data_IF_583801290682
#
_entry.id   IF_583801290682
#
_cell.length_a   1.000
_cell.length_b   1.000
_cell.length_c   1.000
_cell.angle_alpha   90.00
_cell.angle_beta   90.00
_cell.angle_gamma   90.00
#
_symmetry.space_group_name_H-M   'P 1'
#
loop_
_entity.id
_entity.type
_entity.pdbx_description
1 polymer ?
#
# COMPACT_ATOMS: atom_id res chain seq x y z
N UNK A 1 -3.66 32.68 59.51
CA UNK A 1 -3.87 31.61 58.49
C UNK A 1 -3.44 30.31 59.38
N UNK A 2 -3.85 29.72 59.34
CA UNK A 2 -3.21 27.79 59.55
C UNK A 2 -3.42 27.66 58.09
N UNK A 3 -2.09 27.06 57.23
CA UNK A 3 -1.60 26.20 55.98
C UNK A 3 -2.16 24.84 56.88
N UNK A 4 -2.75 24.09 55.67
CA UNK A 4 -3.32 22.42 56.04
C UNK A 4 -2.61 21.77 55.10
N UNK A 5 -1.47 21.03 55.42
CA UNK A 5 -0.57 20.39 55.50
C UNK A 5 -1.07 18.86 54.25
N UNK A 6 -2.25 18.68 54.74
CA UNK A 6 -3.06 17.21 53.76
C UNK A 6 -3.33 17.70 52.72
N UNK A 7 -3.54 19.15 52.18
CA UNK A 7 -3.75 19.63 50.64
C UNK A 7 -2.20 19.23 49.77
N UNK A 8 -1.21 19.54 50.28
CA UNK A 8 -0.23 19.52 49.52
C UNK A 8 0.27 18.60 49.06
N UNK A 9 0.29 17.44 49.89
CA UNK A 9 0.62 15.83 49.92
C UNK A 9 -0.45 15.86 49.10
N UNK A 10 -2.06 16.35 48.46
CA UNK A 10 -2.79 15.78 47.76
C UNK A 10 -2.46 16.40 46.40
N UNK A 11 -1.88 17.01 46.43
CA UNK A 11 -1.61 18.03 45.13
C UNK A 11 -0.03 17.58 44.81
N UNK A 12 1.06 17.23 45.31
CA UNK A 12 1.83 16.06 44.57
C UNK A 12 1.99 15.13 44.63
N UNK A 13 1.06 14.25 45.67
CA UNK A 13 0.43 12.65 44.91
C UNK A 13 -0.35 12.86 43.40
N UNK A 14 -1.01 13.89 43.64
CA UNK A 14 -1.49 14.01 41.99
C UNK A 14 -0.66 14.38 40.72
N UNK A 15 0.36 14.91 41.26
CA UNK A 15 1.39 15.66 40.43
C UNK A 15 2.57 14.50 40.30
N UNK A 16 2.58 13.33 41.25
CA UNK A 16 3.65 12.37 41.08
C UNK A 16 2.98 11.37 39.90
N UNK A 17 1.71 11.17 40.20
CA UNK A 17 1.09 10.07 39.41
C UNK A 17 0.70 10.56 37.36
N UNK A 18 0.80 11.81 37.50
CA UNK A 18 0.83 12.57 36.08
C UNK A 18 2.46 11.87 35.49
N UNK A 19 3.19 11.78 36.38
CA UNK A 19 4.88 11.58 35.26
C UNK A 19 5.10 10.39 35.45
N UNK A 20 4.63 9.64 35.73
CA UNK A 20 4.72 8.27 35.68
C UNK A 20 5.26 7.74 34.15
N UNK A 21 5.48 6.75 33.43
CA UNK A 21 5.43 6.29 32.37
C UNK A 21 4.40 4.84 32.48
N UNK A 22 3.79 4.58 31.38
CA UNK A 22 3.25 2.77 31.95
C UNK A 22 4.14 2.32 32.18
N UNK A 23 4.28 1.20 32.75
CA UNK A 23 4.82 -0.23 32.68
C UNK A 23 4.97 -0.57 31.27
N UNK A 24 5.93 -1.30 30.84
CA UNK A 24 5.97 -2.00 29.64
C UNK A 24 5.31 -3.51 30.23
N UNK A 25 3.78 -3.70 29.13
CA UNK A 25 3.76 -4.40 29.17
C UNK A 25 4.80 -6.06 28.03
N UNK A 26 4.52 -6.73 28.77
CA UNK A 26 5.35 -7.74 28.49
C UNK A 26 5.56 -8.27 27.16
N UNK A 27 6.75 -8.13 26.43
CA UNK A 27 6.65 -9.09 24.79
C UNK A 27 6.55 -10.44 25.42
N UNK A 28 4.99 -10.50 24.23
CA UNK A 28 5.15 -11.59 23.44
C UNK A 28 5.49 -11.92 22.61
N UNK A 29 6.88 -11.86 22.22
CA UNK A 29 7.60 -12.73 21.46
C UNK A 29 7.24 -13.89 20.64
N UNK A 30 6.58 -13.42 19.17
CA UNK A 30 6.11 -14.91 18.30
C UNK A 30 6.52 -14.62 17.16
N UNK A 31 7.63 -14.39 17.36
CA UNK A 31 8.67 -15.07 15.72
C UNK A 31 8.68 -16.38 14.79
N UNK A 32 7.51 -15.41 14.45
CA UNK A 32 7.31 -16.65 13.00
C UNK A 32 8.36 -16.56 12.14
N UNK A 33 9.26 -16.42 12.33
CA UNK A 33 10.66 -16.32 11.45
C UNK A 33 10.48 -17.37 10.30
N UNK A 34 9.64 -17.43 9.17
CA UNK A 34 9.34 -18.75 8.09
C UNK A 34 10.71 -18.09 7.33
N UNK A 35 12.26 -18.77 7.46
CA UNK A 35 13.10 -18.38 6.78
C UNK A 35 13.08 -19.83 5.96
N UNK A 36 13.03 -19.51 4.33
CA UNK A 36 13.19 -20.34 2.98
C UNK A 36 14.20 -21.06 3.48
N UNK A 37 13.92 -22.36 3.40
CA UNK A 37 14.86 -23.42 3.55
C UNK A 37 15.01 -23.75 1.76
N UNK A 38 16.05 -23.77 1.52
CA UNK A 38 16.32 -24.48 -0.11
C UNK A 38 16.89 -25.88 -0.05
N UNK A 39 16.30 -26.90 -0.66
CA UNK A 39 16.79 -28.21 -0.61
C UNK A 39 17.96 -27.99 -1.66
N UNK A 40 19.12 -28.52 -1.18
CA UNK A 40 20.77 -28.71 -1.61
C UNK A 40 20.36 -29.93 -2.55
N UNK A 41 21.08 -30.47 -4.20
CA UNK A 41 21.00 -31.47 -4.76
C UNK A 41 22.77 -32.04 -5.13
N UNK A 42 22.08 -33.59 -4.55
CA UNK A 42 23.34 -34.49 -5.23
C UNK A 42 22.43 -36.14 -5.20
N UNK A 43 22.63 -36.13 -7.19
CA UNK A 43 23.58 -36.84 -7.34
C UNK A 43 23.20 -38.31 -7.58
N UNK A 44 23.64 -39.47 -8.64
CA UNK A 44 23.57 -39.32 -10.08
C UNK A 44 23.16 -40.51 -10.86
N UNK A 45 22.89 -40.72 -11.68
CA UNK A 45 22.15 -41.60 -12.43
C UNK A 45 23.21 -43.43 -12.33
N UNK A 46 22.65 -44.49 -12.74
CA UNK A 46 23.14 -44.94 -14.17
C UNK A 46 21.94 -45.72 -14.85
N UNK A 47 21.86 -46.18 -16.19
CA UNK A 47 22.72 -46.43 -17.19
C UNK A 47 21.63 -46.64 -18.42
N UNK A 48 22.34 -47.08 -19.97
CA UNK A 48 21.25 -46.90 -20.79
C UNK A 48 20.95 -48.58 -21.35
N UNK A 49 19.66 -48.68 -22.26
CA UNK A 49 20.38 -49.43 -23.13
C UNK A 49 18.86 -49.31 -24.50
N UNK A 50 18.86 -49.89 -25.79
CA UNK A 50 19.19 -49.08 -26.73
C UNK A 50 17.43 -49.11 -27.62
N UNK A 51 17.99 -48.28 -28.41
CA UNK A 51 17.76 -48.06 -29.99
C UNK A 51 16.70 -49.12 -31.02
N UNK A 52 15.19 -48.74 -31.03
CA UNK A 52 14.82 -49.06 -32.33
C UNK A 52 14.30 -47.31 -32.98
N UNK A 53 14.70 -47.42 -34.22
CA UNK A 53 13.93 -46.26 -35.25
C UNK A 53 13.01 -47.52 -36.13
N UNK A 54 12.80 -47.30 -37.41
CA UNK A 54 11.79 -46.18 -37.40
C UNK A 54 10.72 -47.17 -38.28
N UNK A 55 9.37 -46.45 -38.12
CA UNK A 55 8.18 -46.92 -39.24
C UNK A 55 7.57 -45.36 -39.33
N UNK A 56 7.77 -45.32 -40.57
CA UNK A 56 7.57 -43.56 -41.16
C UNK A 56 6.26 -44.20 -41.73
N UNK A 57 5.26 -43.62 -41.16
CA UNK A 57 3.89 -43.12 -42.39
C UNK A 57 3.63 -42.03 -42.64
N UNK A 58 3.04 -41.68 -43.68
CA UNK A 58 2.47 -40.50 -44.41
C UNK A 58 1.69 -39.44 -43.51
N UNK A 59 1.77 -37.64 -43.49
CA UNK A 59 0.75 -36.62 -44.01
C UNK A 59 -0.53 -36.57 -43.60
N UNK A 60 -1.46 -35.52 -43.20
CA UNK A 60 -0.82 -34.34 -43.35
C UNK A 60 -1.87 -33.64 -42.21
N UNK A 61 -2.16 -33.44 -40.62
CA UNK A 61 -3.15 -32.56 -40.02
C UNK A 61 -1.82 -31.47 -39.83
N UNK A 62 -2.14 -30.55 -40.24
CA UNK A 62 -1.71 -29.05 -39.99
C UNK A 62 -2.53 -28.58 -38.97
N UNK A 63 -2.55 -29.18 -37.68
CA UNK A 63 -3.28 -28.33 -36.52
C UNK A 63 -2.58 -27.01 -36.61
N UNK A 64 -3.03 -26.40 -36.33
CA UNK A 64 -2.95 -25.03 -36.37
C UNK A 64 -2.01 -25.00 -34.85
N UNK A 65 -0.84 -24.84 -34.97
CA UNK A 65 0.22 -24.42 -34.14
C UNK A 65 -0.83 -23.76 -32.43
N UNK A 66 -1.07 -24.09 -31.43
CA UNK A 66 -1.61 -23.69 -30.54
C UNK A 66 -1.22 -21.38 -30.15
N UNK A 67 -2.03 -21.20 -30.43
CA UNK A 67 -2.08 -19.32 -30.41
C UNK A 67 -0.82 -19.18 -29.58
N UNK A 68 0.53 -19.04 -29.74
CA UNK A 68 1.17 -18.69 -28.71
C UNK A 68 0.58 -17.94 -27.46
N UNK A 69 0.47 -17.90 -26.61
CA UNK A 69 -0.33 -17.30 -25.18
C UNK A 69 0.35 -15.50 -26.13
N UNK A 70 -0.11 -13.99 -26.31
CA UNK A 70 0.41 -12.75 -26.30
C UNK A 70 0.82 -12.87 -24.78
N UNK A 71 2.21 -12.29 -25.05
CA UNK A 71 2.95 -12.03 -23.93
C UNK A 71 2.17 -10.53 -23.19
N UNK A 72 2.20 -10.38 -22.08
CA UNK A 72 1.58 -9.02 -21.57
C UNK A 72 2.39 -7.86 -21.63
N UNK A 73 3.72 -8.37 -21.96
CA UNK A 73 4.66 -7.28 -21.66
C UNK A 73 4.76 -6.61 -23.04
N UNK A 74 3.99 -7.39 -24.20
CA UNK A 74 4.27 -6.48 -25.66
C UNK A 74 2.77 -6.30 -26.38
N UNK A 75 1.72 -6.27 -25.25
CA UNK A 75 0.37 -5.74 -25.77
C UNK A 75 0.53 -4.47 -25.21
N UNK A 76 0.51 -3.89 -26.71
CA UNK A 76 0.26 -2.11 -26.88
C UNK A 76 -1.21 -1.51 -26.77
N UNK A 77 -2.37 -2.03 -27.75
CA UNK A 77 -3.49 -1.83 -27.80
C UNK A 77 -4.47 -2.53 -26.61
N UNK A 78 -5.72 -1.91 -26.75
CA UNK A 78 -6.67 -1.93 -26.22
C UNK A 78 -7.59 -3.32 -26.29
N UNK A 79 -7.91 -3.59 -27.74
CA UNK A 79 -8.38 -5.12 -27.90
C UNK A 79 -7.51 -6.14 -27.58
N UNK A 80 -6.45 -6.30 -27.73
CA UNK A 80 -5.58 -7.22 -27.09
C UNK A 80 -5.55 -7.71 -25.86
N UNK A 81 -5.57 -5.99 -25.20
CA UNK A 81 -5.60 -6.14 -23.98
C UNK A 81 -6.72 -6.92 -22.74
N UNK A 82 -8.10 -6.33 -23.62
CA UNK A 82 -9.37 -6.98 -23.22
C UNK A 82 -9.47 -8.81 -23.31
N UNK A 83 -8.90 -9.02 -24.56
CA UNK A 83 -9.09 -10.07 -24.96
C UNK A 83 -7.94 -11.23 -23.98
N UNK A 84 -6.86 -10.31 -23.25
CA UNK A 84 -6.08 -11.36 -22.04
C UNK A 84 -6.65 -10.88 -21.03
N UNK A 85 -7.36 -10.01 -20.53
CA UNK A 85 -7.82 -10.12 -19.37
C UNK A 85 -9.18 -10.97 -19.35
N UNK A 86 -9.97 -10.90 -20.20
CA UNK A 86 -10.80 -11.88 -20.45
C UNK A 86 -10.84 -13.10 -20.59
N UNK A 87 -9.36 -13.63 -20.77
CA UNK A 87 -8.62 -14.95 -20.51
C UNK A 87 -8.59 -15.04 -19.25
N UNK A 88 -7.45 -14.48 -18.34
CA UNK A 88 -6.46 -14.53 -17.19
C UNK A 88 -7.30 -14.55 -16.21
N UNK A 89 -8.35 -12.56 -16.38
CA UNK A 89 -8.83 -12.58 -14.61
C UNK A 89 -10.27 -13.39 -14.95
N UNK A 90 -11.05 -13.23 -15.81
CA UNK A 90 -12.50 -13.15 -15.58
C UNK A 90 -12.85 -14.71 -16.01
N UNK A 91 -11.75 -15.78 -16.25
CA UNK A 91 -12.06 -16.79 -16.36
C UNK A 91 -11.00 -17.65 -14.66
N UNK A 92 -10.36 -17.02 -13.97
CA UNK A 92 -9.74 -17.42 -12.96
C UNK A 92 -9.91 -16.58 -11.65
N UNK A 93 -10.63 -17.54 -11.06
CA UNK A 93 -11.57 -17.24 -9.41
C UNK A 93 -10.10 -16.51 -8.48
N UNK A 94 -8.89 -17.59 -8.66
CA UNK A 94 -7.44 -17.06 -7.70
C UNK A 94 -6.83 -15.94 -8.06
N UNK A 95 -6.72 -15.40 -9.76
CA UNK A 95 -6.59 -14.08 -9.81
C UNK A 95 -7.84 -13.22 -9.44
N UNK A 96 -9.02 -13.28 -9.62
CA UNK A 96 -9.98 -12.34 -8.87
C UNK A 96 -9.60 -12.01 -7.43
N UNK A 97 -9.60 -12.88 -6.75
CA UNK A 97 -9.32 -13.18 -5.30
C UNK A 97 -8.16 -11.89 -4.65
N UNK A 98 -7.31 -12.33 -5.60
CA UNK A 98 -6.12 -11.63 -5.12
C UNK A 98 -6.29 -10.17 -5.54
N UNK A 99 -6.59 -9.61 -6.94
CA UNK A 99 -7.43 -8.56 -6.90
C UNK A 99 -8.36 -7.58 -6.13
N UNK A 100 -9.80 -8.44 -5.78
CA UNK A 100 -10.34 -8.07 -4.53
C UNK A 100 -9.32 -7.61 -3.40
N UNK A 101 -8.67 -8.45 -3.02
CA UNK A 101 -7.86 -8.04 -1.78
C UNK A 101 -6.69 -7.17 -1.66
N UNK A 102 -6.57 -6.73 -2.95
CA UNK A 102 -5.65 -5.05 -3.43
C UNK A 102 -6.86 -4.45 -2.93
N UNK A 103 -8.30 -4.40 -3.78
CA UNK A 103 -8.77 -3.26 -3.96
C UNK A 103 -9.28 -2.91 -2.29
N UNK A 104 -9.91 -4.39 -1.36
CA UNK A 104 -9.97 -4.12 0.23
C UNK A 104 -8.73 -3.29 0.75
N UNK A 105 -7.62 -4.01 0.73
CA UNK A 105 -6.63 -3.66 1.60
C UNK A 105 -6.16 -1.88 1.13
N UNK A 106 -6.82 -1.47 0.29
CA UNK A 106 -6.16 -0.05 -0.52
C UNK A 106 -7.46 0.87 0.55
N UNK A 107 -8.54 0.32 0.34
CA UNK A 107 -10.20 0.79 1.00
C UNK A 107 -9.64 0.80 2.96
N UNK A 108 -9.03 -0.06 3.49
CA UNK A 108 -9.06 -0.59 4.54
C UNK A 108 -7.69 0.68 5.30
N UNK A 109 -6.44 0.80 4.47
CA UNK A 109 -5.61 1.99 4.08
C UNK A 109 -5.93 3.48 4.41
N UNK A 110 -6.78 3.46 3.34
CA UNK A 110 -7.79 4.42 2.84
C UNK A 110 -8.36 5.35 4.59
N UNK A 111 -9.41 4.36 5.17
CA UNK A 111 -9.85 4.24 6.43
C UNK A 111 -9.22 4.66 7.39
N UNK A 112 -8.52 4.01 7.77
CA UNK A 112 -7.32 4.53 9.21
C UNK A 112 -6.56 5.37 8.82
N UNK A 113 -5.98 5.91 7.70
CA UNK A 113 -5.46 7.33 7.40
C UNK A 113 -6.52 8.21 7.99
N UNK A 114 -7.78 8.22 7.38
CA UNK A 114 -8.86 9.09 7.17
C UNK A 114 -9.09 9.18 8.98
N UNK A 115 -9.41 8.15 9.32
CA UNK A 115 -9.63 8.17 10.77
C UNK A 115 -8.43 8.45 11.44
N UNK A 116 -7.34 8.06 11.35
CA UNK A 116 -6.02 8.73 12.39
C UNK A 116 -6.12 10.52 12.39
N UNK A 117 -6.68 10.90 10.73
CA UNK A 117 -6.92 12.17 11.01
C UNK A 117 -7.75 12.67 11.57
N UNK A 118 -8.83 11.85 11.39
CA UNK A 118 -10.42 12.96 11.94
C UNK A 118 -9.66 12.53 13.79
N UNK A 119 -8.69 11.65 14.43
CA UNK A 119 -8.97 11.28 15.69
C UNK A 119 -7.59 12.50 15.92
N UNK A 120 -6.93 12.71 15.19
CA UNK A 120 -5.78 13.94 15.41
C UNK A 120 -6.22 15.32 15.68
N UNK A 121 -7.08 15.56 14.79
CA UNK A 121 -8.00 17.07 14.67
C UNK A 121 -8.90 16.92 15.98
N UNK A 122 -9.46 16.25 16.75
CA UNK A 122 -10.06 16.06 17.79
C UNK A 122 -9.13 16.20 18.97
N UNK A 123 -8.60 15.93 18.80
CA UNK A 123 -6.75 15.47 20.01
C UNK A 123 -6.44 17.10 19.82
N UNK A 124 -6.10 17.89 18.94
CA UNK A 124 -5.78 19.43 18.36
C UNK A 124 -6.99 19.90 19.38
N UNK A 125 -8.24 20.09 18.69
CA UNK A 125 -9.66 20.78 19.62
C UNK A 125 -8.85 20.91 20.61
N UNK A 126 -9.67 19.27 21.52
CA UNK A 126 -9.64 19.19 22.78
C UNK A 126 -8.58 19.53 23.41
N UNK A 127 -7.41 19.70 23.39
CA UNK A 127 -5.88 20.49 23.40
C UNK A 127 -6.21 21.51 23.42
N UNK A 128 -6.74 22.51 22.51
CA UNK A 128 -7.43 24.23 22.57
C UNK A 128 -8.27 24.37 23.62
N UNK A 129 -9.62 24.04 23.67
CA UNK A 129 -10.55 23.84 24.89
C UNK A 129 -9.23 23.95 26.31
N UNK A 130 -8.78 22.64 26.55
CA UNK A 130 -8.02 22.34 27.52
C UNK A 130 -7.15 23.65 27.71
N UNK A 131 -6.22 24.35 27.21
CA UNK A 131 -6.06 25.61 27.17
C UNK A 131 -6.18 26.33 28.03
N UNK A 132 -7.68 26.78 26.86
CA UNK A 132 -8.56 28.05 27.56
C UNK A 132 -8.78 28.05 28.84
N UNK A 133 -9.54 26.59 29.27
CA UNK A 133 -9.95 26.41 31.03
C UNK A 133 -8.58 26.59 31.58
N UNK A 134 -7.20 25.96 31.08
CA UNK A 134 -6.36 26.90 32.27
C UNK A 134 -5.72 28.13 32.37
N UNK A 135 -6.22 28.99 31.26
CA UNK A 135 -6.37 30.23 31.26
C UNK A 135 -7.33 30.79 32.61
N UNK A 136 -8.00 30.39 32.02
CA UNK A 136 -9.66 30.79 32.60
C UNK A 136 -9.36 30.51 34.45
N UNK A 137 -8.80 29.20 34.97
CA UNK A 137 -8.63 28.80 36.29
C UNK A 137 -6.60 29.95 36.31
N UNK A 138 -6.11 29.91 35.65
CA UNK A 138 -4.87 30.83 36.17
C UNK A 138 -5.38 32.10 36.70
N UNK A 139 -6.28 32.73 36.04
CA UNK A 139 -6.52 34.16 35.55
C UNK A 139 -7.44 34.63 36.70
N UNK A 140 -8.22 33.37 37.52
CA UNK A 140 -8.84 33.33 38.68
C UNK A 140 -8.04 33.35 39.90
N UNK A 141 -7.02 32.62 39.85
CA UNK A 141 -6.14 32.95 40.94
C UNK A 141 -5.29 33.94 41.00
N UNK A 142 -5.58 34.96 40.09
CA UNK A 142 -4.51 35.99 39.95
C UNK A 142 -3.29 35.86 40.00
N UNK A 143 -3.20 35.31 38.90
CA UNK A 143 -1.87 35.12 38.75
C UNK A 143 -1.35 35.45 37.31
N UNK A 144 -0.11 36.23 37.24
CA UNK A 144 -0.06 36.83 35.66
C UNK A 144 -0.06 35.76 34.43
N UNK A 145 -0.76 36.03 33.59
CA UNK A 145 -1.31 35.48 32.42
C UNK A 145 0.01 35.32 31.80
N UNK A 146 1.44 35.92 31.65
CA UNK A 146 2.30 36.59 30.57
C UNK A 146 3.28 35.28 30.88
N UNK A 147 3.66 34.46 30.43
CA UNK A 147 5.08 33.43 30.27
C UNK A 147 4.36 31.67 30.56
N UNK A 148 3.53 31.70 30.95
CA UNK A 148 3.44 29.96 31.27
C UNK A 148 2.54 29.24 30.32
N UNK A 149 2.93 29.78 29.04
CA UNK A 149 2.30 28.69 27.91
C UNK A 149 2.90 27.78 26.88
N UNK A 150 4.06 27.53 27.45
CA UNK A 150 5.16 27.07 26.38
C UNK A 150 4.53 25.59 26.59
N UNK A 151 3.48 25.04 25.92
CA UNK A 151 3.49 23.52 25.97
C UNK A 151 3.34 22.99 24.55
N UNK A 152 2.28 24.02 23.80
CA UNK A 152 2.44 23.57 22.32
C UNK A 152 1.42 24.80 21.25
N UNK A 153 1.90 25.97 20.75
CA UNK A 153 1.55 26.80 20.30
C UNK A 153 0.65 26.65 18.95
N UNK A 154 -0.45 27.40 18.26
CA UNK A 154 -1.62 26.73 17.08
C UNK A 154 -0.66 26.34 16.14
N UNK A 155 0.68 27.00 16.05
CA UNK A 155 1.70 27.02 14.81
C UNK A 155 1.81 25.34 15.19
N UNK A 156 2.10 25.08 16.38
CA UNK A 156 2.81 23.20 16.49
C UNK A 156 1.88 22.60 15.74
N UNK A 157 0.37 22.74 16.39
CA UNK A 157 -0.91 21.93 16.10
C UNK A 157 -0.46 21.78 14.43
N UNK A 158 -0.36 23.10 13.90
CA UNK A 158 -0.57 22.76 12.51
C UNK A 158 0.24 22.06 11.42
N UNK A 159 1.65 22.53 12.37
CA UNK A 159 2.86 21.26 12.19
C UNK A 159 2.82 20.03 12.35
N UNK A 160 1.74 19.67 12.90
CA UNK A 160 1.43 17.77 13.58
C UNK A 160 0.57 17.76 12.33
N UNK A 161 -0.09 18.32 12.55
CA UNK A 161 -1.18 17.72 10.97
C UNK A 161 -0.78 17.79 9.89
N UNK A 162 0.18 18.76 9.33
CA UNK A 162 0.74 18.45 8.08
C UNK A 162 1.80 17.60 8.03
N UNK A 163 2.67 17.35 9.05
CA UNK A 163 3.56 15.52 9.28
C UNK A 163 2.92 14.54 9.28
N UNK A 164 1.55 14.43 9.75
CA UNK A 164 0.96 13.56 9.67
C UNK A 164 0.54 13.13 7.84
N UNK A 165 -0.27 14.52 7.67
CA UNK A 165 -0.78 14.39 6.19
C UNK A 165 0.81 13.75 5.25
N UNK A 166 2.38 14.53 5.28
CA UNK A 166 3.11 13.88 5.03
C UNK A 166 3.25 12.31 4.78
N UNK A 167 3.15 11.80 6.16
CA UNK A 167 3.24 10.42 6.33
C UNK A 167 2.13 9.75 5.77
N UNK A 168 0.77 9.90 5.39
CA UNK A 168 -0.25 9.61 4.86
C UNK A 168 -0.03 9.61 3.26
N UNK A 169 0.83 10.67 2.79
CA UNK A 169 1.05 10.95 1.32
C UNK A 169 2.17 9.90 0.84
N UNK A 170 3.19 9.53 1.98
CA UNK A 170 4.64 8.86 1.71
C UNK A 170 4.06 7.17 1.64
N UNK A 171 3.15 6.98 2.74
CA UNK A 171 2.60 5.29 2.64
C UNK A 171 1.72 5.03 1.80
N UNK A 172 0.94 6.42 0.79
CA UNK A 172 -0.05 6.13 -0.18
C UNK A 172 0.37 5.95 -1.63
N UNK A 173 1.75 6.70 -1.61
CA UNK A 173 2.48 6.76 -3.20
C UNK A 173 2.93 5.07 -2.48
N UNK A 174 4.03 4.68 -1.52
CA UNK A 174 4.29 3.24 -1.86
C UNK A 174 2.88 2.08 -1.60
N UNK A 175 1.96 1.76 -1.42
CA UNK A 175 1.14 1.76 -1.30
C UNK A 175 0.87 1.41 -2.92
N UNK A 176 1.20 2.67 -3.56
CA UNK A 176 0.37 2.64 -4.93
C UNK A 176 1.52 1.92 -6.04
N UNK A 177 2.73 1.95 -5.31
CA UNK A 177 4.18 1.21 -6.11
C UNK A 177 3.69 -0.19 -5.76
N UNK A 178 3.53 -0.48 -3.96
CA UNK A 178 2.83 -2.01 -4.25
C UNK A 178 1.92 -2.67 -5.50
N UNK A 179 0.37 -1.78 -5.18
CA UNK A 179 -0.31 -2.39 -6.32
C UNK A 179 0.18 -3.01 -7.55
N UNK A 180 0.85 -1.51 -8.23
CA UNK A 180 1.53 -2.06 -9.41
C UNK A 180 2.28 -2.58 -9.76
N UNK A 181 3.29 -2.96 -8.49
CA UNK A 181 4.03 -3.97 -8.62
C UNK A 181 3.38 -5.60 -8.49
N UNK A 182 2.22 -5.59 -7.93
CA UNK A 182 1.18 -6.84 -7.93
C UNK A 182 0.43 -7.35 -9.37
N UNK A 183 0.07 -5.69 -9.50
CA UNK A 183 -0.59 -5.90 -11.18
C UNK A 183 0.30 -6.24 -12.36
N UNK A 184 1.78 -6.18 -11.94
CA UNK A 184 2.82 -6.32 -12.77
C UNK A 184 2.81 -8.09 -12.79
N UNK A 185 2.93 -8.40 -11.49
CA UNK A 185 3.13 -9.80 -11.25
C UNK A 185 1.46 -11.07 -11.71
N UNK A 186 0.46 -10.34 -11.75
CA UNK A 186 -0.92 -11.07 -12.42
C UNK A 186 -0.37 -10.78 -13.82
N UNK A 187 0.48 -10.18 -14.22
CA UNK A 187 0.66 -10.50 -16.05
C UNK A 187 -0.66 -9.21 -16.37
N UNK A 188 -0.91 -8.16 -15.96
CA UNK A 188 -1.92 -7.35 -16.29
C UNK A 188 -1.12 -6.83 -17.36
N UNK A 189 -1.89 -6.17 -18.27
CA UNK A 189 -1.86 -5.50 -19.52
C UNK A 189 -1.26 -4.03 -18.84
N UNK A 190 -0.61 -3.44 -20.06
CA UNK A 190 0.04 -1.64 -19.69
C UNK A 190 0.70 -1.82 -18.24
N UNK A 191 0.14 -2.55 -16.94
CA UNK A 191 1.78 -2.72 -15.96
C UNK A 191 2.73 -3.33 -16.10
N UNK A 192 2.94 -4.32 -16.95
CA UNK A 192 4.13 -5.26 -17.35
C UNK A 192 4.51 -4.25 -18.88
N UNK A 193 4.29 -3.80 -18.90
CA UNK A 193 4.96 -3.03 -20.60
C UNK A 193 6.33 -2.69 -20.65
N UNK A 194 7.24 -3.71 -21.28
CA UNK A 194 8.83 -3.41 -21.42
C UNK A 194 9.21 -2.06 -21.83
N UNK A 195 9.75 -1.45 -20.78
CA UNK A 195 10.37 -0.31 -21.02
C UNK A 195 10.82 0.48 -22.22
N UNK A 196 11.34 -0.50 -22.94
CA UNK A 196 11.56 -0.65 -24.45
C UNK A 196 10.77 0.20 -25.55
N UNK A 197 9.39 0.06 -24.89
CA UNK A 197 8.27 0.13 -25.98
C UNK A 197 7.72 1.55 -25.01
N UNK A 198 8.07 1.87 -24.07
CA UNK A 198 7.81 3.23 -23.88
C UNK A 198 8.72 4.71 -24.24
N UNK A 199 8.02 5.56 -24.59
CA UNK A 199 8.82 6.70 -25.18
C UNK A 199 8.44 8.07 -23.80
N UNK A 200 9.52 8.05 -23.61
CA UNK A 200 9.53 9.17 -22.14
C UNK A 200 9.86 10.59 -22.96
N UNK A 201 9.09 11.34 -23.59
CA UNK A 201 9.43 12.93 -24.25
C UNK A 201 10.51 12.96 -25.32
N UNK A 202 11.23 11.84 -25.81
CA UNK A 202 12.14 12.74 -27.25
C UNK A 202 11.74 12.29 -28.06
N UNK A 203 11.82 13.94 -29.46
CA UNK A 203 11.17 13.84 -30.30
C UNK A 203 11.82 13.00 -31.40
N UNK A 204 11.43 11.58 -31.50
CA UNK A 204 12.42 10.89 -32.31
C UNK A 204 10.54 9.99 -33.10
N UNK A 205 10.81 9.94 -34.54
CA UNK A 205 9.75 9.54 -35.70
C UNK A 205 9.46 8.37 -34.83
N UNK A 206 8.02 8.44 -35.25
CA UNK A 206 7.20 7.13 -34.90
C UNK A 206 7.43 5.88 -35.41
N UNK A 207 7.91 5.74 -34.40
CA UNK A 207 8.02 3.78 -34.65
C UNK A 207 6.56 2.86 -34.23
N UNK A 208 5.90 2.45 -35.16
CA UNK A 208 4.53 1.60 -34.86
C UNK A 208 4.37 1.02 -33.39
N UNK A 209 5.30 0.94 -33.00
CA UNK A 209 5.02 -0.10 -31.72
C UNK A 209 5.20 0.74 -30.25
N UNK A 210 5.46 1.98 -30.43
CA UNK A 210 5.51 2.73 -29.34
C UNK A 210 4.49 3.44 -28.49
N UNK A 211 4.66 3.44 -27.54
CA UNK A 211 3.57 4.50 -26.26
C UNK A 211 4.04 5.60 -25.95
N UNK A 212 2.88 6.30 -25.69
CA UNK A 212 3.29 8.02 -25.21
C UNK A 212 3.19 7.60 -23.96
N UNK A 213 4.19 7.99 -22.49
CA UNK A 213 3.57 7.91 -21.46
C UNK A 213 2.40 8.59 -21.07
N UNK A 214 1.82 9.67 -21.65
CA UNK A 214 0.59 10.05 -21.17
C UNK A 214 -0.45 9.04 -21.72
N UNK A 215 -0.47 8.17 -23.08
CA UNK A 215 -1.06 7.53 -23.60
C UNK A 215 -1.06 5.97 -22.62
N UNK A 216 -0.15 5.86 -22.35
CA UNK A 216 -0.34 4.52 -21.30
C UNK A 216 -0.65 4.69 -20.15
N UNK A 217 -0.73 6.08 -19.62
CA UNK A 217 -1.18 6.21 -18.19
C UNK A 217 -3.21 6.29 -18.39
N UNK A 218 -3.30 6.54 -19.53
CA UNK A 218 -5.08 6.59 -20.01
C UNK A 218 -5.11 5.10 -20.20
N UNK A 219 -4.10 4.29 -20.78
CA UNK A 219 -5.27 3.23 -20.60
C UNK A 219 -4.90 2.09 -19.49
N UNK A 220 -3.72 2.47 -18.93
CA UNK A 220 -3.69 1.82 -17.29
C UNK A 220 -4.87 2.79 -16.47
N UNK A 221 -5.85 3.16 -16.48
CA UNK A 221 -6.87 4.01 -15.85
C UNK A 221 -7.98 2.73 -16.19
N UNK A 222 -8.29 3.44 -17.49
CA UNK A 222 -9.07 2.11 -18.05
C UNK A 222 -9.13 0.78 -17.53
N UNK A 223 -7.85 0.26 -17.77
CA UNK A 223 -7.77 -1.52 -17.19
C UNK A 223 -8.12 -1.11 -15.67
N UNK A 224 -7.53 -0.40 -14.60
CA UNK A 224 -8.21 -0.41 -13.22
C UNK A 224 -9.96 -0.18 -13.12
N UNK A 225 -10.27 0.26 -13.89
CA UNK A 225 -11.85 0.24 -13.90
C UNK A 225 -12.28 -0.72 -14.51
N UNK A 226 -12.13 -1.38 -15.31
CA UNK A 226 -12.44 -3.10 -15.90
C UNK A 226 -12.07 -3.78 -14.85
N UNK A 227 -10.73 -3.84 -14.61
CA UNK A 227 -10.63 -5.24 -13.18
C UNK A 227 -11.47 -4.79 -12.01
N UNK A 228 -11.94 -3.58 -11.61
CA UNK A 228 -12.59 -3.47 -10.82
C UNK A 228 -14.17 -3.74 -10.89
N UNK A 229 -14.92 -3.28 -12.08
CA UNK A 229 -16.24 -4.00 -12.86
C UNK A 229 -16.20 -5.46 -12.72
N UNK A 230 -15.31 -6.29 -13.40
CA UNK A 230 -14.69 -7.58 -13.01
C UNK A 230 -14.43 -8.25 -12.39
N UNK A 231 -14.30 -7.56 -10.87
CA UNK A 231 -14.05 -7.60 -9.54
C UNK A 231 -14.76 -7.41 -8.37
N UNK A 232 -16.11 -6.65 -8.87
CA UNK A 232 -17.04 -6.66 -7.76
C UNK A 232 -17.82 -7.87 -7.70
N UNK A 233 -17.95 -8.00 -6.07
CA UNK A 233 -18.67 -8.71 -5.43
C UNK A 233 -19.77 -9.26 -5.82
N UNK A 234 -20.40 -10.88 -6.71
CA UNK A 234 -21.39 -11.22 -6.82
C UNK A 234 -22.16 -11.88 -6.05
#
# INVERSE_FOLDING_TARGET
>A
MAYNPADLSSILSTLSTLTKPPPPAADEDNDDNDAYEPPEPAAPAPAPAPTRTPISAPTPNKHPAPLAEPDPTRITTWPLALQHIMRTVALHESTQRRIRRLIRNQHEHERHWWDGRVALVRKLGSRDVRRGELVRVLQSVGAPVQGSMDGSTPHDDTAELASYDAKVYNASTQMADALVAELKALGVPFFSISPSIVRDGQNGPPAEATLASAELRTLQRRMLELLQDLCRES
#
